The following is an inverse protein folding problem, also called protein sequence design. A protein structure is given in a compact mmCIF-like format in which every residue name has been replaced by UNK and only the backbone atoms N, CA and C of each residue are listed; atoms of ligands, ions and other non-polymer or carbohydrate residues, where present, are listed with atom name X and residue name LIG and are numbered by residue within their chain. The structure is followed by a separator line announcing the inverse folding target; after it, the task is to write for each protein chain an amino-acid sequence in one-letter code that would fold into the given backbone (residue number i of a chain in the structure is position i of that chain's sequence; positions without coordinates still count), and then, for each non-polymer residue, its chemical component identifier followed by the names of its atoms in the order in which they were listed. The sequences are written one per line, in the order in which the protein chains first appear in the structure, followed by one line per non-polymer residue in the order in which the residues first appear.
data_IF_219881478466
#
_entry.id   IF_219881478466
#
_cell.length_a   1.000
_cell.length_b   1.000
_cell.length_c   1.000
_cell.angle_alpha   90.00
_cell.angle_beta   90.00
_cell.angle_gamma   90.00
#
_symmetry.space_group_name_H-M   'P 1'
#
loop_
_entity.id
_entity.type
_entity.pdbx_description
1 polymer ?
#
# COMPACT_ATOMS: atom_id res chain seq x y z
N UNK A 1 -16.29 -1.93 -24.45
CA UNK A 1 -16.57 -1.81 -23.15
C UNK A 1 -16.15 -0.58 -22.58
N UNK A 2 -16.88 0.80 -22.65
CA UNK A 2 -16.33 2.19 -22.50
C UNK A 2 -16.09 2.04 -20.59
N UNK A 3 -14.92 2.18 -20.22
CA UNK A 3 -14.77 2.07 -18.55
C UNK A 3 -14.95 3.34 -18.30
N UNK A 4 -15.64 3.50 -16.92
CA UNK A 4 -16.23 4.56 -16.31
C UNK A 4 -14.80 5.88 -16.23
N UNK A 5 -14.54 6.81 -16.46
CA UNK A 5 -14.19 8.19 -16.51
C UNK A 5 -12.88 7.45 -15.06
N UNK A 6 -11.84 7.80 -15.29
CA UNK A 6 -10.78 7.77 -14.24
C UNK A 6 -11.21 8.66 -13.24
N UNK A 7 -11.66 8.29 -11.55
CA UNK A 7 -11.74 9.10 -10.66
C UNK A 7 -10.58 9.21 -9.88
N UNK A 8 -10.07 10.49 -9.80
CA UNK A 8 -9.10 11.10 -9.30
C UNK A 8 -9.43 10.73 -7.81
N UNK A 9 -8.06 9.93 -7.45
CA UNK A 9 -7.97 9.55 -5.64
C UNK A 9 -6.75 9.99 -5.10
N UNK A 10 -6.48 9.99 -3.96
CA UNK A 10 -5.58 9.88 -3.34
C UNK A 10 -5.22 8.80 -2.62
N UNK A 11 -4.08 8.10 -2.89
CA UNK A 11 -3.43 6.85 -2.13
C UNK A 11 -2.07 7.96 -1.90
N UNK A 12 -2.00 7.45 0.04
CA UNK A 12 -1.37 7.59 0.79
C UNK A 12 -0.26 6.31 1.26
N UNK A 13 0.59 6.71 1.10
CA UNK A 13 1.96 6.04 1.59
C UNK A 13 2.00 5.74 2.97
N UNK A 14 1.66 4.46 3.33
CA UNK A 14 1.60 3.59 4.88
C UNK A 14 2.58 3.44 5.36
N UNK A 15 3.72 3.29 5.03
CA UNK A 15 5.14 2.85 5.75
C UNK A 15 6.33 3.98 5.15
N UNK A 16 6.81 3.94 6.15
CA UNK A 16 7.60 5.38 6.16
C UNK A 16 8.75 5.08 5.62
N UNK A 17 9.47 3.93 5.31
CA UNK A 17 10.61 3.78 4.19
C UNK A 17 9.94 3.84 2.28
N UNK A 18 8.61 4.41 2.13
CA UNK A 18 7.88 4.30 0.96
C UNK A 18 8.59 5.82 0.49
N UNK A 19 8.12 6.71 1.57
CA UNK A 19 8.94 8.29 1.07
C UNK A 19 10.24 8.46 0.41
N UNK A 20 11.12 7.28 1.65
CA UNK A 20 12.71 7.62 0.83
C UNK A 20 12.89 6.80 -0.28
N UNK A 21 11.92 5.78 -0.37
CA UNK A 21 12.34 4.99 -1.81
C UNK A 21 12.05 5.83 -3.01
N UNK A 22 10.78 6.43 -2.75
CA UNK A 22 10.00 7.56 -4.05
C UNK A 22 11.25 8.50 -4.10
N UNK A 23 11.87 8.99 -2.88
CA UNK A 23 12.55 10.20 -3.17
C UNK A 23 14.20 9.37 -4.40
N UNK A 24 14.22 8.31 -3.59
CA UNK A 24 15.60 7.88 -3.86
C UNK A 24 15.20 7.87 -5.54
N UNK A 25 14.54 7.53 -6.23
CA UNK A 25 14.11 6.97 -7.27
C UNK A 25 13.80 7.90 -8.22
N UNK A 26 13.00 9.12 -7.83
CA UNK A 26 13.26 10.66 -8.66
C UNK A 26 14.54 10.93 -8.58
N UNK A 27 14.96 11.05 -7.47
CA UNK A 27 16.35 11.89 -7.53
C UNK A 27 17.91 10.87 -8.39
N UNK A 28 17.87 9.38 -8.31
CA UNK A 28 19.03 9.76 -8.89
C UNK A 28 18.72 7.88 -9.61
N UNK A 29 17.59 7.53 -10.10
CA UNK A 29 17.09 6.72 -10.54
C UNK A 29 16.19 7.48 -12.01
N UNK A 30 15.15 8.21 -11.73
CA UNK A 30 14.33 8.63 -13.08
C UNK A 30 14.86 9.58 -13.66
N UNK A 31 16.22 10.73 -13.45
CA UNK A 31 16.74 11.27 -13.97
C UNK A 31 17.74 10.54 -15.50
N UNK A 32 18.15 9.37 -15.19
CA UNK A 32 18.46 8.59 -15.94
C UNK A 32 17.97 8.29 -17.13
N UNK A 33 16.77 8.27 -17.33
CA UNK A 33 15.55 7.84 -18.21
C UNK A 33 15.36 9.55 -19.21
N UNK A 34 16.35 9.44 -20.74
CA UNK A 34 16.01 10.67 -21.53
C UNK A 34 14.79 10.92 -21.62
N UNK A 35 13.50 9.90 -21.69
CA UNK A 35 12.53 10.22 -22.05
C UNK A 35 11.33 10.71 -20.85
N UNK A 36 11.83 10.81 -19.72
CA UNK A 36 11.17 11.56 -18.66
C UNK A 36 10.89 12.92 -19.04
N UNK A 37 9.27 13.23 -18.40
CA UNK A 37 8.85 14.30 -18.67
C UNK A 37 8.37 14.92 -17.22
N UNK A 38 8.35 16.06 -17.26
CA UNK A 38 7.93 16.63 -15.50
C UNK A 38 7.05 16.19 -14.66
N UNK A 39 5.63 15.48 -15.86
CA UNK A 39 4.00 14.83 -15.59
C UNK A 39 4.61 13.57 -15.13
N UNK A 40 5.36 12.56 -15.67
CA UNK A 40 5.13 11.05 -15.37
C UNK A 40 6.69 10.84 -14.19
N UNK A 41 5.89 9.91 -13.16
CA UNK A 41 6.94 9.71 -12.13
C UNK A 41 7.26 8.88 -12.58
N UNK A 42 6.98 7.27 -13.47
CA UNK A 42 7.31 6.48 -14.31
C UNK A 42 7.71 6.11 -15.62
N UNK A 43 8.55 6.80 -16.50
CA UNK A 43 9.10 6.58 -17.54
C UNK A 43 9.27 5.16 -18.19
N UNK A 44 9.54 5.21 -19.35
CA UNK A 44 10.37 4.15 -19.62
C UNK A 44 11.25 4.15 -21.02
N UNK A 45 12.52 3.53 -21.37
CA UNK A 45 13.27 4.30 -21.89
C UNK A 45 12.70 4.09 -23.67
N UNK A 46 11.25 3.88 -23.82
CA UNK A 46 10.60 4.12 -25.70
C UNK A 46 9.91 5.70 -24.98
N UNK A 47 9.36 5.88 -24.06
CA UNK A 47 8.63 7.17 -23.55
C UNK A 47 8.45 7.26 -22.72
N UNK A 48 7.48 8.57 -22.52
CA UNK A 48 7.21 9.21 -21.09
C UNK A 48 6.71 8.83 -20.12
N UNK A 49 5.50 7.85 -20.40
CA UNK A 49 5.49 6.57 -18.96
C UNK A 49 5.13 5.53 -19.79
N UNK A 50 5.46 3.88 -18.67
CA UNK A 50 5.42 3.08 -18.88
C UNK A 50 4.04 2.69 -19.57
N UNK A 51 3.38 2.17 -19.95
CA UNK A 51 2.59 1.27 -20.08
C UNK A 51 1.57 0.13 -19.63
N UNK A 52 0.92 -0.42 -19.32
CA UNK A 52 0.39 -1.70 -18.20
C UNK A 52 0.36 -3.03 -19.21
N UNK A 53 0.51 -3.10 -20.71
CA UNK A 53 0.96 -3.86 -20.80
C UNK A 53 2.17 -4.72 -20.92
N UNK A 54 3.02 -3.52 -20.99
CA UNK A 54 4.67 -3.71 -20.46
C UNK A 54 5.10 -4.09 -19.21
N UNK A 55 4.32 -3.37 -18.60
CA UNK A 55 4.57 -4.00 -16.60
C UNK A 55 3.85 -5.22 -16.88
N UNK A 56 3.12 -5.52 -17.17
CA UNK A 56 2.71 -7.09 -17.39
C UNK A 56 3.66 -8.11 -17.89
N UNK A 57 4.33 -7.80 -19.24
CA UNK A 57 5.22 -8.51 -19.70
C UNK A 57 6.44 -8.74 -18.59
N UNK A 58 7.38 -7.45 -17.96
CA UNK A 58 8.16 -7.50 -16.96
C UNK A 58 7.73 -8.31 -15.89
N UNK A 59 6.45 -8.25 -15.10
CA UNK A 59 6.34 -9.22 -14.12
C UNK A 59 6.64 -10.56 -14.26
N UNK A 60 6.11 -10.93 -15.99
CA UNK A 60 5.52 -12.11 -15.87
C UNK A 60 6.99 -12.76 -16.34
N UNK A 61 8.31 -11.87 -16.93
CA UNK A 61 9.09 -12.46 -16.90
C UNK A 61 10.48 -12.27 -15.73
N UNK A 62 10.45 -11.61 -15.11
CA UNK A 62 10.32 -11.85 -13.44
C UNK A 62 9.98 -12.95 -12.80
N UNK A 63 8.45 -13.11 -12.66
CA UNK A 63 8.56 -14.62 -12.02
C UNK A 63 8.91 -15.67 -12.62
N UNK A 64 8.74 -15.70 -14.09
CA UNK A 64 9.68 -16.84 -14.21
C UNK A 64 11.07 -17.52 -14.22
N UNK A 65 11.78 -15.94 -14.41
CA UNK A 65 12.97 -16.16 -13.60
C UNK A 65 13.57 -16.56 -12.42
N UNK A 66 12.48 -15.75 -11.58
CA UNK A 66 12.40 -16.49 -10.21
C UNK A 66 11.82 -17.69 -9.39
N UNK A 67 11.21 -18.34 -10.84
CA UNK A 67 10.08 -19.71 -10.95
C UNK A 67 9.33 -19.63 -9.52
N UNK A 68 8.53 -18.04 -9.63
CA UNK A 68 7.62 -18.33 -9.09
C UNK A 68 6.15 -18.76 -10.00
N UNK A 69 5.33 -18.80 -9.36
CA UNK A 69 4.03 -19.11 -9.35
C UNK A 69 3.37 -18.59 -11.06
N UNK A 70 2.98 -18.99 -11.96
CA UNK A 70 2.45 -18.50 -13.11
C UNK A 70 1.46 -17.77 -13.05
N UNK A 71 0.34 -18.16 -11.87
CA UNK A 71 -0.86 -17.24 -11.13
C UNK A 71 -0.46 -16.09 -11.06
N UNK A 72 1.14 -15.66 -10.27
CA UNK A 72 1.28 -14.46 -10.01
C UNK A 72 1.07 -12.93 -10.71
N UNK A 73 -0.03 -12.21 -10.31
CA UNK A 73 -0.33 -11.09 -11.29
C UNK A 73 -0.43 -9.62 -10.26
N UNK A 74 -0.71 -8.41 -10.67
CA UNK A 74 -0.90 -7.44 -10.29
C UNK A 74 -1.91 -7.81 -8.81
N UNK A 75 -3.01 -8.71 -9.57
CA UNK A 75 -4.22 -8.18 -8.41
C UNK A 75 -3.45 -9.27 -7.24
N UNK A 76 -3.10 -10.26 -7.30
CA UNK A 76 -2.17 -10.64 -6.20
C UNK A 76 -1.12 -9.58 -5.45
N UNK A 77 -0.48 -9.10 -5.77
CA UNK A 77 -0.04 -7.99 -4.97
C UNK A 77 -0.81 -7.38 -4.36
N UNK A 78 -1.98 -6.97 -4.80
CA UNK A 78 -2.65 -5.98 -4.81
C UNK A 78 -3.53 -6.80 -3.35
N UNK A 79 -3.43 -7.81 -3.35
CA UNK A 79 -4.05 -8.76 -2.51
C UNK A 79 -3.51 -8.89 -0.92
N UNK A 80 -1.80 -9.64 -1.24
CA UNK A 80 -0.84 -9.07 -0.05
C UNK A 80 -0.91 -7.96 0.53
N UNK A 81 -1.16 -6.62 -0.22
CA UNK A 81 -0.94 -5.29 0.35
C UNK A 81 -1.94 -5.08 1.08
N UNK A 82 -2.87 -5.07 0.48
CA UNK A 82 -4.96 -5.53 1.40
C UNK A 82 -4.08 -6.23 2.78
N UNK A 83 -4.04 -7.56 2.36
CA UNK A 83 -3.50 -8.56 3.85
C UNK A 83 -2.81 -7.53 4.73
N UNK A 84 -1.70 -7.41 4.14
CA UNK A 84 -0.41 -6.69 5.40
C UNK A 84 -1.09 -5.45 6.33
N UNK A 85 -2.15 -4.44 5.42
CA UNK A 85 -2.81 -3.76 5.82
C UNK A 85 -4.00 -3.99 6.75
N UNK A 86 -4.33 -5.14 7.17
CA UNK A 86 -5.50 -5.56 7.83
C UNK A 86 -4.86 -5.92 9.00
N UNK A 87 -3.49 -6.66 8.67
CA UNK A 87 -2.80 -7.41 9.62
C UNK A 87 -1.76 -6.62 10.40
N UNK A 88 -1.37 -5.40 10.06
CA UNK A 88 -0.96 -3.84 10.56
C UNK A 88 -1.24 -3.37 11.82
N UNK A 89 -3.48 -3.61 11.29
CA UNK A 89 -4.75 -2.95 11.98
C UNK A 89 -4.65 -2.32 11.41
N UNK A 90 -4.76 -1.36 10.21
CA UNK A 90 -5.45 -0.38 9.82
C UNK A 90 -6.75 -0.74 9.65
N UNK A 91 -7.51 0.57 9.55
CA UNK A 91 -8.48 0.51 9.28
C UNK A 91 -9.08 0.05 8.37
N UNK A 92 -10.25 -0.29 8.18
CA UNK A 92 -11.17 -1.54 7.09
C UNK A 92 -11.50 -0.38 6.12
N UNK A 93 -12.19 1.06 6.91
CA UNK A 93 -12.62 2.08 5.59
C UNK A 93 -11.62 2.70 5.50
N UNK A 94 -10.68 2.64 6.04
CA UNK A 94 -8.48 3.42 5.20
C UNK A 94 -8.28 2.54 4.08
N UNK A 95 -8.79 1.34 4.52
CA UNK A 95 -7.79 0.29 3.47
C UNK A 95 -9.13 0.12 1.99
N UNK A 96 -10.18 0.13 2.64
CA UNK A 96 -11.21 0.69 0.72
C UNK A 96 -11.14 1.50 0.23
N UNK A 97 -10.41 2.89 0.95
CA UNK A 97 -10.54 3.94 0.38
C UNK A 97 -9.26 4.13 -0.19
N UNK A 98 -8.26 3.21 -0.07
CA UNK A 98 -7.28 2.73 -0.57
C UNK A 98 -7.24 2.06 -2.19
N UNK A 99 -7.99 1.60 -1.85
CA UNK A 99 -7.98 0.21 -3.31
C UNK A 99 -8.94 0.70 -4.00
N UNK A 100 -9.91 1.35 -3.41
CA UNK A 100 -11.15 2.05 -4.07
C UNK A 100 -12.01 1.22 -5.10
N UNK A 101 -12.24 0.86 -4.48
CA UNK A 101 -13.70 -0.59 -4.44
C UNK A 101 -14.66 0.50 -4.50
N UNK A 102 -15.52 1.23 -5.24
CA UNK A 102 -17.08 1.65 -4.94
C UNK A 102 -18.30 0.70 -5.08
N UNK A 103 -17.77 -0.84 -5.37
CA UNK A 103 -19.21 -1.40 -4.97
C UNK A 103 -18.49 -3.09 -4.35
N UNK A 104 -18.96 -3.17 -3.15
CA UNK A 104 -17.83 -4.16 -1.99
C UNK A 104 -18.44 -5.65 -2.31
N UNK A 105 -18.05 -5.89 -3.97
CA UNK A 105 -18.05 -7.66 -3.81
C UNK A 105 -16.88 -8.23 -4.08
N UNK A 106 -16.14 -7.96 -3.80
CA UNK A 106 -14.91 -8.58 -2.88
C UNK A 106 -13.67 -8.15 -1.73
N UNK A 107 -15.01 -7.37 -1.48
CA UNK A 107 -14.69 -6.54 0.51
C UNK A 107 -15.44 -7.31 1.28
N UNK A 108 -16.17 -7.89 1.07
CA UNK A 108 -16.82 -8.90 2.50
C UNK A 108 -16.37 -10.02 2.97
N UNK A 109 -15.13 -10.45 2.95
CA UNK A 109 -13.95 -11.27 3.76
C UNK A 109 -13.46 -10.16 4.32
N UNK A 110 -13.06 -9.10 4.30
CA UNK A 110 -12.12 -8.47 5.36
C UNK A 110 -13.07 -7.91 6.47
N UNK A 111 -14.70 -8.14 6.49
CA UNK A 111 -14.93 -8.05 7.72
C UNK A 111 -15.28 -8.54 8.89
N UNK A 112 -14.27 -9.44 9.16
CA UNK A 112 -13.80 -10.43 10.10
C UNK A 112 -12.82 -9.72 10.42
N UNK A 113 -13.24 -8.82 11.31
CA UNK A 113 -12.17 -7.79 12.09
C UNK A 113 -11.56 -9.51 13.46
N UNK A 114 -10.20 -9.73 12.85
CA UNK A 114 -9.50 -10.97 13.48
C UNK A 114 -9.89 -10.95 15.45
N UNK A 115 -10.15 -11.99 15.88
CA UNK A 115 -10.45 -11.59 17.63
C UNK A 115 -8.90 -10.74 17.68
N UNK A 116 -7.75 -11.28 17.36
CA UNK A 116 -6.46 -10.79 17.74
C UNK A 116 -6.75 -8.88 17.62
N UNK A 117 -7.03 -8.08 16.35
CA UNK A 117 -6.94 -6.76 16.40
C UNK A 117 -7.51 -6.16 17.39
N UNK A 118 -8.86 -6.50 17.72
CA UNK A 118 -9.69 -6.37 19.14
C UNK A 118 -8.95 -6.55 20.04
N UNK A 119 -8.62 -7.81 20.06
CA UNK A 119 -7.30 -7.86 22.02
C UNK A 119 -6.42 -7.05 21.85
N UNK A 120 -5.34 -7.22 20.47
CA UNK A 120 -4.73 -6.07 20.94
C UNK A 120 -4.43 -4.83 21.21
N UNK A 121 -5.64 -4.00 20.31
CA UNK A 121 -5.86 -2.65 20.77
C UNK A 121 -6.41 -2.86 22.07
N UNK A 122 -7.49 -3.43 22.25
CA UNK A 122 -7.84 -3.28 24.26
C UNK A 122 -6.59 -3.30 25.04
N UNK A 123 -5.86 -4.16 24.63
CA UNK A 123 -4.52 -4.15 25.53
C UNK A 123 -3.61 -2.77 25.21
N UNK A 124 -3.24 -2.58 24.09
CA UNK A 124 -3.21 -1.15 24.15
C UNK A 124 -3.48 -0.07 24.80
N UNK A 125 -4.74 0.04 24.62
CA UNK A 125 -5.48 1.20 25.61
C UNK A 125 -5.61 0.82 27.02
N UNK A 126 -5.79 -0.31 27.38
CA UNK A 126 -5.44 -1.00 28.90
C UNK A 126 -4.02 -0.23 29.41
N UNK A 127 -3.16 -0.71 28.64
CA UNK A 127 -1.62 -0.75 28.95
C UNK A 127 -1.41 0.93 29.32
N UNK A 128 -1.12 1.56 27.74
CA UNK A 128 -1.47 3.36 28.50
C UNK A 128 -2.45 3.61 29.24
N UNK A 129 -3.42 3.46 29.39
CA UNK A 129 -4.52 4.11 30.84
C UNK A 129 -3.49 3.43 32.28
N UNK A 130 -2.96 2.29 32.18
CA UNK A 130 -2.52 1.81 33.45
C UNK A 130 -1.36 2.27 33.65
N UNK A 131 -0.29 2.75 32.44
CA UNK A 131 1.12 2.96 32.69
C UNK A 131 0.53 4.78 32.93
N UNK A 132 -0.49 5.55 32.64
CA UNK A 132 -0.66 6.64 32.49
C UNK A 132 -1.51 6.90 34.47
N UNK A 133 -2.14 5.75 34.89
CA UNK A 133 -2.49 5.96 36.11
C UNK A 133 -1.11 5.54 37.38
N UNK A 134 -0.39 4.72 37.10
CA UNK A 134 1.11 4.24 37.65
C UNK A 134 1.87 5.10 37.72
N UNK A 135 2.05 6.12 36.83
CA UNK A 135 3.13 7.29 36.57
C UNK A 135 2.99 7.88 38.33
N UNK A 136 3.99 8.29 39.10
CA UNK A 136 3.60 8.38 40.42
C UNK A 136 3.80 10.46 40.32
N UNK A 137 3.12 10.96 40.56
CA UNK A 137 3.03 12.78 40.64
C UNK A 137 4.07 13.00 40.40
N UNK A 138 4.81 13.50 39.59
CA UNK A 138 6.34 14.90 39.48
C UNK A 138 5.76 15.24 40.75
N UNK A 139 6.41 15.12 41.92
CA UNK A 139 6.88 16.64 42.93
C UNK A 139 7.25 17.45 41.93
N UNK A 140 6.18 18.71 42.16
CA UNK A 140 6.47 20.42 42.06
C UNK A 140 7.37 20.55 43.00
N UNK A 141 8.35 20.57 42.64
CA UNK A 141 9.55 22.08 43.43
C UNK A 141 9.27 22.79 42.84
#
# INVERSE_FOLDING_TARGET
MKGSPPKRRSVLTVWDWIAETVEQWETEVRPLFTTADAGALWPSERGPRIGFSQMNTRLATYRDALGLDAGLDFHSFRRSYVTHLIEDGFDARFVQDQVGHEHASTTSIYTCVSSDFRTRTLRRVLDTTIDAALRPARSMR
#
